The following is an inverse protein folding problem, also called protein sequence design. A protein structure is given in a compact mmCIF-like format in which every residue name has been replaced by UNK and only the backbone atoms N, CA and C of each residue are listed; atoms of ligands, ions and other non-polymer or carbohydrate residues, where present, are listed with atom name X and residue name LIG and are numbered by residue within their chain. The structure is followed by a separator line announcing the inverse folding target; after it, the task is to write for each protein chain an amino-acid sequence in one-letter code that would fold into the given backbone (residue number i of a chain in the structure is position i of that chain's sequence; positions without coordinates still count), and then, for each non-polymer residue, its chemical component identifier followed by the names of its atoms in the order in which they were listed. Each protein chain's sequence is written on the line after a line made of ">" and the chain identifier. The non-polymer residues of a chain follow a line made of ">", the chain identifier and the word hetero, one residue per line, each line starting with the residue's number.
data_IF_202910356485
#
_entry.id   IF_202910356485
#
_cell.length_a   1.000
_cell.length_b   1.000
_cell.length_c   1.000
_cell.angle_alpha   90.00
_cell.angle_beta   90.00
_cell.angle_gamma   90.00
#
_symmetry.space_group_name_H-M   'P 1'
#
loop_
_entity.id
_entity.type
_entity.pdbx_description
1 polymer ?
#
# COMPACT_ATOMS: atom_id res chain seq x y z
N UNK A 1 3.55 3.27 1.94
CA UNK A 1 2.85 3.29 0.89
C UNK A 1 1.79 4.06 1.66
N UNK A 2 1.38 5.58 0.94
CA UNK A 2 0.10 6.13 2.24
C UNK A 2 -1.37 5.83 1.48
N UNK A 3 -2.04 6.53 2.33
CA UNK A 3 -3.42 6.19 2.32
C UNK A 3 -3.99 7.41 2.41
N UNK A 4 -4.93 7.38 1.21
CA UNK A 4 -5.61 8.74 1.20
C UNK A 4 -7.17 8.74 1.48
N UNK A 5 -7.70 9.56 1.98
CA UNK A 5 -9.26 9.19 1.95
C UNK A 5 -9.65 11.15 2.02
N UNK A 6 -10.76 11.01 1.38
CA UNK A 6 -11.15 12.42 0.98
C UNK A 6 -12.86 12.79 1.02
N UNK A 7 -13.54 13.12 1.02
CA UNK A 7 -15.11 13.61 1.12
C UNK A 7 -15.35 15.02 0.73
N UNK A 8 -16.15 15.14 -0.35
CA UNK A 8 -16.43 16.18 -1.23
C UNK A 8 -18.20 16.43 -0.35
N UNK A 9 -18.53 17.24 0.12
CA UNK A 9 -19.99 17.47 0.74
C UNK A 9 -20.13 19.11 0.11
N UNK A 10 -21.50 19.31 -0.50
CA UNK A 10 -21.59 21.07 -0.69
C UNK A 10 -22.32 21.75 0.87
N UNK A 11 -22.57 20.60 1.33
CA UNK A 11 -23.38 21.69 3.27
C UNK A 11 -22.08 21.03 4.09
N UNK A 12 -21.75 21.91 4.94
CA UNK A 12 -21.32 21.42 6.29
C UNK A 12 -22.20 20.42 7.06
N UNK A 13 -21.27 19.81 7.31
CA UNK A 13 -22.35 18.37 8.10
C UNK A 13 -20.62 17.67 9.00
N UNK A 14 -20.83 16.86 9.87
CA UNK A 14 -19.87 16.21 10.86
C UNK A 14 -19.21 15.02 10.06
N UNK A 15 -18.50 15.32 8.58
CA UNK A 15 -17.80 14.82 7.44
C UNK A 15 -16.25 14.43 8.06
N UNK A 16 -15.60 15.29 9.54
CA UNK A 16 -14.45 14.79 10.08
C UNK A 16 -14.86 13.23 11.14
N UNK A 17 -16.06 12.80 11.56
CA UNK A 17 -15.93 11.69 11.98
C UNK A 17 -16.25 10.48 10.65
N UNK A 18 -16.97 10.69 10.01
CA UNK A 18 -16.67 9.65 8.74
C UNK A 18 -15.21 9.69 7.67
N UNK A 19 -14.41 10.99 7.87
CA UNK A 19 -13.20 10.76 7.48
C UNK A 19 -12.51 10.52 8.42
N UNK A 20 -12.47 10.01 9.33
CA UNK A 20 -11.76 9.72 10.58
C UNK A 20 -11.67 7.95 10.47
N UNK A 21 -12.85 7.53 10.18
CA UNK A 21 -13.69 6.45 9.96
C UNK A 21 -12.90 5.44 8.98
N UNK A 22 -12.81 6.32 7.96
CA UNK A 22 -12.27 5.84 6.34
C UNK A 22 -11.03 5.12 6.58
N UNK A 23 -10.04 6.88 7.42
CA UNK A 23 -8.32 6.47 7.60
C UNK A 23 -8.19 5.85 8.41
N UNK A 24 -9.31 5.53 9.28
CA UNK A 24 -8.58 4.11 10.32
C UNK A 24 -8.94 2.81 9.84
N UNK A 25 -9.93 2.82 8.76
CA UNK A 25 -10.00 1.73 7.65
C UNK A 25 -8.52 1.77 6.94
N UNK A 26 -7.92 2.54 6.27
CA UNK A 26 -6.80 2.35 5.86
C UNK A 26 -5.51 2.31 6.60
N UNK A 27 -5.71 2.61 8.33
CA UNK A 27 -4.21 2.52 8.59
C UNK A 27 -3.35 1.68 8.52
N UNK A 28 -3.76 0.38 7.59
CA UNK A 28 -2.73 -0.73 6.59
C UNK A 28 -1.65 -0.03 6.17
N UNK A 29 -1.81 1.07 5.53
CA UNK A 29 -1.56 1.69 4.49
C UNK A 29 -0.06 2.69 4.93
N UNK A 30 -0.52 3.11 6.25
CA UNK A 30 0.61 4.21 6.87
C UNK A 30 0.47 4.67 8.27
N UNK A 31 1.43 4.48 8.99
CA UNK A 31 1.42 4.11 10.60
C UNK A 31 2.40 5.32 11.20
N UNK A 32 3.07 6.15 10.13
CA UNK A 32 4.05 6.86 10.62
C UNK A 32 3.32 8.08 11.27
N UNK A 33 2.52 8.54 10.33
CA UNK A 33 1.34 9.95 10.91
C UNK A 33 0.42 9.90 10.10
N UNK A 34 -0.40 11.40 10.65
CA UNK A 34 -1.12 11.46 9.89
C UNK A 34 -1.86 12.71 10.36
N UNK A 35 -2.22 13.60 9.12
CA UNK A 35 -3.00 15.00 9.07
C UNK A 35 -4.47 14.67 8.03
N UNK A 36 -5.42 15.64 8.33
CA UNK A 36 -6.05 16.36 8.14
C UNK A 36 -6.56 17.46 7.46
N UNK A 37 -7.08 17.78 6.42
CA UNK A 37 -7.42 19.10 6.54
C UNK A 37 -9.22 19.42 5.49
N UNK A 38 -9.79 20.66 6.20
CA UNK A 38 -11.13 20.46 6.50
C UNK A 38 -11.45 22.10 5.84
N UNK A 39 -12.45 22.07 4.91
CA UNK A 39 -12.85 23.54 4.57
C UNK A 39 -13.90 23.93 5.49
N UNK A 40 -13.87 25.00 6.19
CA UNK A 40 -14.13 25.58 7.11
C UNK A 40 -14.52 27.26 6.42
N UNK A 41 -16.15 27.42 6.30
CA UNK A 41 -16.64 28.44 5.33
C UNK A 41 -14.97 28.81 5.07
N UNK A 42 -14.62 29.89 4.51
CA UNK A 42 -13.83 30.50 3.71
C UNK A 42 -12.24 30.22 3.97
N UNK A 43 -12.21 29.05 4.66
CA UNK A 43 -10.90 29.06 5.14
C UNK A 43 -10.39 27.45 5.13
N UNK A 44 -9.02 26.68 4.83
CA UNK A 44 -8.63 25.48 5.35
C UNK A 44 -8.21 25.68 6.49
N UNK A 45 -9.11 24.78 7.75
CA UNK A 45 -7.85 23.86 8.59
C UNK A 45 -7.32 22.74 8.57
N UNK A 46 -6.02 22.80 9.05
CA UNK A 46 -5.43 21.30 9.16
C UNK A 46 -5.15 21.12 10.12
N UNK A 47 -4.77 19.69 10.82
CA UNK A 47 -4.31 19.00 12.41
C UNK A 47 -2.94 17.87 11.75
N UNK A 48 -1.99 17.87 12.28
CA UNK A 48 -0.83 16.97 11.83
C UNK A 48 -0.63 16.06 13.15
N UNK A 49 0.11 14.94 12.75
CA UNK A 49 0.23 14.29 13.89
C UNK A 49 1.05 13.07 13.74
N UNK A 50 1.95 12.96 14.75
CA UNK A 50 2.67 11.48 14.49
C UNK A 50 2.07 9.85 15.34
N UNK A 51 2.33 9.11 14.74
CA UNK A 51 1.58 7.55 14.81
C UNK A 51 0.69 7.44 14.34
N UNK A 52 -0.28 6.88 14.61
CA UNK A 52 -1.44 5.97 14.23
C UNK A 52 -2.37 6.77 14.84
N UNK A 53 -3.73 6.86 14.24
CA UNK A 53 -5.93 7.07 14.42
C UNK A 53 -5.62 6.50 15.62
N UNK A 54 -5.92 6.79 16.59
CA UNK A 54 -6.67 6.37 18.14
C UNK A 54 -8.17 6.64 17.80
N UNK A 55 -8.93 5.61 18.79
CA UNK A 55 -10.58 6.36 18.92
C UNK A 55 -10.88 8.04 19.22
N UNK A 56 -10.08 8.30 20.09
CA UNK A 56 -10.17 9.45 20.98
C UNK A 56 -9.15 10.36 19.55
N UNK A 57 -8.99 10.15 18.70
CA UNK A 57 -8.21 11.12 18.14
C UNK A 57 -9.69 11.75 17.49
N UNK A 58 -9.11 13.21 17.15
CA UNK A 58 -10.28 13.99 16.73
C UNK A 58 -11.70 14.45 17.83
N UNK A 59 -11.68 13.30 18.90
CA UNK A 59 -12.95 13.62 19.74
C UNK A 59 -13.18 15.42 19.84
N UNK A 60 -12.25 16.35 20.06
CA UNK A 60 -12.37 17.86 20.23
C UNK A 60 -13.24 18.15 18.99
N UNK A 61 -13.03 17.71 18.07
CA UNK A 61 -13.65 18.24 16.44
C UNK A 61 -14.97 17.91 16.18
N UNK A 62 -15.62 16.80 17.34
CA UNK A 62 -16.62 15.58 16.93
C UNK A 62 -17.93 16.88 16.31
N UNK A 63 -18.01 17.61 17.23
CA UNK A 63 -18.79 19.12 16.44
C UNK A 63 -18.94 19.68 15.97
N UNK A 64 -17.40 20.10 15.56
CA UNK A 64 -17.39 21.06 14.32
C UNK A 64 -17.99 20.29 12.85
N UNK A 65 -18.41 21.23 12.25
CA UNK A 65 -18.82 21.26 10.58
C UNK A 65 -18.06 21.46 9.44
N UNK A 66 -17.67 20.67 9.18
CA UNK A 66 -16.86 21.48 7.65
C UNK A 66 -17.63 20.49 6.20
N UNK A 67 -17.48 21.01 5.15
CA UNK A 67 -18.08 21.09 3.64
C UNK A 67 -16.76 19.61 3.70
N UNK A 68 -15.61 20.29 2.42
CA UNK A 68 -15.19 19.00 2.27
C UNK A 68 -14.08 18.91 2.96
N UNK A 69 -13.48 17.50 3.06
CA UNK A 69 -12.19 17.56 3.72
C UNK A 69 -11.41 16.47 3.19
N UNK A 70 -9.80 16.37 3.41
CA UNK A 70 -9.16 15.40 3.27
C UNK A 70 -8.05 14.99 4.31
N UNK A 71 -7.57 13.41 4.26
CA UNK A 71 -7.11 12.66 5.04
C UNK A 71 -6.13 12.37 4.31
N UNK A 72 -5.05 12.58 5.36
CA UNK A 72 -3.85 11.25 4.66
C UNK A 72 -3.06 10.43 5.84
N UNK A 73 -2.64 9.25 5.28
CA UNK A 73 -1.93 8.33 6.64
C UNK A 73 -0.40 8.28 5.64
N UNK A 74 0.59 8.67 6.63
CA UNK A 74 2.04 8.57 6.08
C UNK A 74 2.44 7.41 6.04
N UNK A 75 3.23 6.77 5.24
CA UNK A 75 4.41 5.45 5.77
C UNK A 75 5.48 6.02 5.20
N UNK A 76 6.49 6.56 5.28
CA UNK A 76 8.27 7.13 5.00
C UNK A 76 8.26 5.92 4.01
N UNK A 77 8.79 6.29 2.61
CA UNK A 77 9.48 5.57 2.00
C UNK A 77 11.08 6.48 1.47
N UNK A 78 10.31 7.58 1.89
CA UNK A 78 12.13 8.51 1.77
C UNK A 78 12.37 8.94 2.97
N UNK A 79 13.50 9.33 3.36
CA UNK A 79 13.47 10.64 4.21
C UNK A 79 14.81 9.75 5.35
N UNK A 80 15.41 10.81 5.11
CA UNK A 80 17.16 10.68 6.24
C UNK A 80 16.84 10.70 7.68
N UNK A 81 17.09 8.98 8.16
CA UNK A 81 16.62 9.07 9.57
C UNK A 81 16.89 9.67 10.62
N UNK A 82 18.22 10.76 10.20
CA UNK A 82 19.05 11.55 11.51
C UNK A 82 18.89 12.56 11.68
N UNK A 83 17.54 13.27 11.18
CA UNK A 83 16.90 14.32 11.21
C UNK A 83 15.19 14.54 11.62
N UNK A 84 14.82 13.28 12.24
CA UNK A 84 13.74 12.85 12.86
C UNK A 84 12.63 14.08 12.88
N UNK A 85 13.13 15.14 14.06
CA UNK A 85 12.04 16.41 14.65
C UNK A 85 12.04 17.16 13.52
N UNK A 86 12.70 17.54 12.90
CA UNK A 86 11.75 19.40 12.22
C UNK A 86 12.11 18.99 10.52
N UNK A 87 12.04 17.69 10.11
CA UNK A 87 12.02 17.36 8.73
C UNK A 87 10.62 16.76 8.83
N UNK A 88 10.23 15.85 9.56
CA UNK A 88 8.58 15.23 9.80
C UNK A 88 7.89 16.24 9.87
N UNK A 89 7.85 17.18 10.46
CA UNK A 89 6.17 18.17 10.56
C UNK A 89 5.78 18.57 9.09
N UNK A 90 6.61 19.10 8.28
CA UNK A 90 7.30 19.91 7.09
C UNK A 90 6.43 18.90 6.07
N UNK A 91 6.89 17.68 6.17
CA UNK A 91 6.59 16.28 5.20
C UNK A 91 5.04 15.66 5.36
N UNK A 92 4.89 15.97 6.86
CA UNK A 92 2.88 15.52 6.85
C UNK A 92 2.35 15.93 6.19
N UNK A 93 1.35 15.22 5.51
CA UNK A 93 0.38 15.45 4.19
C UNK A 93 -0.79 15.78 5.19
N UNK A 94 -1.91 16.17 5.56
CA UNK A 94 -2.38 17.45 3.63
C UNK A 94 -0.93 18.62 3.52
N UNK A 95 -0.43 18.60 2.39
CA UNK A 95 0.18 20.77 2.38
C UNK A 95 -0.45 21.32 1.88
N UNK A 96 -0.80 22.08 2.80
CA UNK A 96 -1.18 23.59 3.31
C UNK A 96 -0.38 24.47 2.11
N UNK A 97 -1.45 25.14 1.19
CA UNK A 97 -0.98 26.87 0.94
C UNK A 97 -1.70 27.89 0.59
N UNK A 98 -1.33 28.63 0.05
CA UNK A 98 -2.39 30.00 -0.55
C UNK A 98 -1.97 30.86 -1.70
N UNK A 99 -2.49 31.31 -2.70
CA UNK A 99 -2.43 31.99 -3.57
C UNK A 99 -3.66 32.31 -4.48
N UNK A 100 -3.24 33.17 -4.66
CA UNK A 100 -4.26 34.74 -4.99
C UNK A 100 -5.88 34.50 -4.75
N UNK A 101 -5.64 34.56 -3.10
CA UNK A 101 -7.34 34.09 -2.32
C UNK A 101 -7.23 32.81 -2.13
N UNK A 102 -6.93 31.79 -3.10
CA UNK A 102 -7.31 30.45 -3.21
C UNK A 102 -6.55 29.58 -2.33
N UNK A 103 -7.18 29.14 -1.57
CA UNK A 103 -6.99 28.18 -0.12
C UNK A 103 -6.73 26.90 -0.58
N UNK A 104 -5.95 25.82 -0.53
CA UNK A 104 -5.63 24.73 -0.86
C UNK A 104 -4.75 24.10 0.22
N UNK A 105 -5.48 22.20 0.48
CA UNK A 105 -4.83 21.33 0.74
C UNK A 105 -4.43 20.51 0.19
N UNK A 106 -2.79 19.97 -0.34
CA UNK A 106 -2.72 19.04 -1.15
C UNK A 106 -2.06 17.49 -0.88
N UNK A 107 -2.95 16.40 -0.74
CA UNK A 107 -2.18 15.07 -0.34
C UNK A 107 -1.82 13.88 -1.93
N UNK A 108 -0.86 13.18 -1.52
CA UNK A 108 0.10 12.47 -2.39
C UNK A 108 0.01 11.04 -1.70
N UNK A 109 -0.31 10.53 -2.71
CA UNK A 109 0.05 8.91 -2.48
C UNK A 109 0.86 8.18 -3.79
N UNK A 110 2.14 8.17 -3.41
CA UNK A 110 3.59 7.46 -4.53
C UNK A 110 4.74 7.80 -4.18
N UNK A 111 5.80 7.43 -5.10
CA UNK A 111 7.09 8.40 -5.09
C UNK A 111 7.24 9.23 -6.80
N UNK A 112 7.63 10.39 -6.63
CA UNK A 112 8.37 10.83 -8.10
C UNK A 112 10.05 10.48 -7.98
N UNK A 113 10.54 9.57 -9.12
CA UNK A 113 12.09 9.11 -8.66
C UNK A 113 12.54 10.62 -9.40
N UNK A 114 14.10 10.14 -9.40
CA UNK A 114 14.85 11.18 -9.46
C UNK A 114 14.98 12.89 -8.47
N UNK A 115 13.58 12.88 -7.91
CA UNK A 115 13.50 14.39 -7.40
C UNK A 115 14.72 14.46 -6.10
N UNK A 116 15.00 15.07 -5.94
CA UNK A 116 15.65 16.01 -4.61
C UNK A 116 14.44 16.41 -3.61
N UNK A 117 15.25 15.94 -2.53
CA UNK A 117 14.23 16.22 -1.43
C UNK A 117 12.83 15.80 -1.03
N UNK A 118 11.28 16.47 -0.99
CA UNK A 118 10.28 15.62 -0.66
C UNK A 118 9.62 15.53 -1.68
N UNK A 119 9.15 14.76 -2.59
CA UNK A 119 8.39 14.77 -3.67
C UNK A 119 7.08 15.57 -3.87
N UNK A 120 6.16 15.18 -2.77
CA UNK A 120 5.43 16.00 -2.69
C UNK A 120 5.34 17.80 -2.46
N UNK A 121 6.35 18.05 -1.97
CA UNK A 121 6.71 19.46 -2.25
C UNK A 121 7.47 19.96 -3.41
N UNK A 122 7.33 18.83 -4.12
CA UNK A 122 8.12 19.42 -5.67
C UNK A 122 6.47 19.38 -6.46
N UNK A 123 5.53 18.06 -6.01
CA UNK A 123 4.44 18.52 -6.89
C UNK A 123 3.50 19.96 -6.88
N UNK A 124 3.66 20.43 -5.66
CA UNK A 124 3.07 21.38 -4.98
C UNK A 124 4.34 22.99 -5.54
N UNK A 125 5.32 22.60 -5.86
CA UNK A 125 6.08 23.79 -6.30
C UNK A 125 5.19 23.98 -7.66
N UNK A 126 5.40 22.28 -8.64
CA UNK A 126 4.68 22.61 -10.08
C UNK A 126 2.99 22.77 -9.68
N UNK A 127 2.47 22.66 -9.12
CA UNK A 127 1.22 23.12 -8.92
C UNK A 127 0.68 24.93 -8.68
N UNK A 128 1.48 25.09 -7.97
CA UNK A 128 1.59 27.10 -7.81
C UNK A 128 1.99 27.58 -8.40
N UNK A 129 2.72 27.08 -9.46
CA UNK A 129 4.51 28.05 -10.13
C UNK A 129 4.10 28.68 -11.45
N UNK A 130 3.19 28.06 -12.51
CA UNK A 130 3.34 28.11 -14.04
C UNK A 130 1.85 28.99 -14.03
N UNK A 131 0.69 28.60 -13.56
CA UNK A 131 0.04 29.76 -14.22
C UNK A 131 -1.40 30.32 -13.07
N UNK A 132 -2.45 30.40 -13.12
CA UNK A 132 -3.16 31.08 -12.74
C UNK A 132 -4.47 30.01 -12.58
N UNK A 133 -4.53 28.74 -13.58
CA UNK A 133 -4.95 27.96 -13.99
C UNK A 133 -4.98 26.45 -13.16
N UNK A 134 -5.28 26.44 -12.57
CA UNK A 134 -4.99 25.10 -11.76
C UNK A 134 -5.38 23.93 -12.43
N UNK A 135 -6.47 23.92 -13.01
CA UNK A 135 -6.66 22.57 -13.90
C UNK A 135 -4.86 22.39 -15.00
N UNK A 136 -5.14 23.57 -15.97
CA UNK A 136 -3.87 23.81 -17.03
C UNK A 136 -2.87 23.08 -15.68
N UNK A 137 -2.66 23.61 -14.62
CA UNK A 137 -0.99 22.96 -14.06
C UNK A 137 -1.24 21.71 -13.61
N UNK A 138 -2.35 20.51 -13.39
CA UNK A 138 -2.47 19.82 -13.05
C UNK A 138 -2.10 19.04 -14.37
N UNK A 139 -3.06 19.43 -15.44
CA UNK A 139 -2.56 18.26 -16.90
C UNK A 139 -1.05 18.71 -17.22
N UNK A 140 -0.12 19.92 -17.24
CA UNK A 140 1.20 20.05 -17.07
C UNK A 140 1.61 18.56 -16.06
N UNK A 141 1.30 18.88 -15.05
CA UNK A 141 1.88 17.68 -13.87
C UNK A 141 1.52 15.93 -14.64
N UNK A 142 0.62 15.90 -14.98
CA UNK A 142 -0.04 14.36 -15.67
C UNK A 142 1.15 14.17 -16.97
N UNK A 143 0.92 15.18 -17.76
CA UNK A 143 2.08 15.11 -18.95
C UNK A 143 3.19 15.09 -18.54
N UNK A 144 4.01 15.44 -17.94
CA UNK A 144 5.52 16.16 -17.33
C UNK A 144 6.01 15.11 -16.72
N UNK A 145 5.38 14.58 -15.69
CA UNK A 145 6.02 13.92 -14.68
C UNK A 145 5.21 12.44 -14.59
N UNK A 146 6.23 11.84 -15.42
CA UNK A 146 6.10 9.90 -15.55
C UNK A 146 6.65 9.59 -14.07
N UNK A 147 5.61 9.22 -13.20
CA UNK A 147 5.86 8.35 -12.00
C UNK A 147 4.61 8.08 -11.29
N UNK A 148 4.60 7.57 -10.51
CA UNK A 148 3.38 6.57 -9.72
C UNK A 148 2.99 7.41 -8.33
N UNK A 149 1.58 7.53 -8.56
CA UNK A 149 1.05 8.84 -7.97
C UNK A 149 -0.38 8.98 -7.56
N UNK A 150 -0.92 8.77 -6.84
CA UNK A 150 -2.62 9.23 -6.51
C UNK A 150 -2.51 10.67 -5.87
N UNK A 151 -3.12 11.53 -5.99
CA UNK A 151 -3.35 12.97 -5.90
C UNK A 151 -4.92 13.50 -5.54
N UNK A 152 -4.97 13.71 -3.96
CA UNK A 152 -6.44 14.31 -4.01
C UNK A 152 -5.90 16.04 -3.43
N UNK A 153 -6.84 16.86 -4.12
CA UNK A 153 -6.27 18.96 -3.76
C UNK A 153 -7.26 18.94 -3.73
N UNK A 154 -7.88 19.26 -1.70
CA UNK A 154 -9.06 19.99 -1.84
C UNK A 154 -8.70 21.50 -1.57
N UNK A 155 -9.54 22.22 -2.78
CA UNK A 155 -9.51 23.79 -3.03
C UNK A 155 -10.53 24.74 -3.07
N UNK A 156 -10.70 25.43 -2.00
CA UNK A 156 -11.37 26.31 -1.51
C UNK A 156 -12.68 25.18 -1.24
N UNK A 157 -13.75 24.58 -1.87
CA UNK A 157 -14.49 23.59 -1.28
C UNK A 157 -14.65 22.28 -2.76
N UNK A 158 -14.19 22.30 -3.53
CA UNK A 158 -14.00 21.25 -4.66
C UNK A 158 -12.50 20.28 -4.06
N UNK A 159 -13.01 19.17 -4.85
CA UNK A 159 -11.66 18.37 -4.72
C UNK A 159 -11.18 18.09 -6.12
N UNK A 160 -9.94 18.16 -6.79
CA UNK A 160 -9.40 17.69 -7.48
C UNK A 160 -8.55 16.17 -7.38
N UNK A 161 -9.07 15.04 -8.51
CA UNK A 161 -8.63 13.72 -8.01
C UNK A 161 -7.67 13.61 -9.21
N UNK A 162 -6.37 12.84 -9.15
CA UNK A 162 -5.99 12.18 -10.05
C UNK A 162 -5.33 11.29 -9.76
N UNK A 163 -5.02 10.42 -10.71
CA UNK A 163 -4.53 8.91 -10.75
C UNK A 163 -3.21 8.96 -12.13
N UNK A 164 -1.76 8.64 -11.83
CA UNK A 164 -1.06 8.66 -12.62
C UNK A 164 -1.36 8.00 -14.08
N UNK A 165 -0.86 8.17 -14.77
CA UNK A 165 -1.21 7.78 -16.63
C UNK A 165 -0.93 6.00 -16.71
N UNK A 166 -0.28 5.23 -15.66
CA UNK A 166 -0.03 4.33 -15.82
C UNK A 166 -0.84 3.23 -14.55
N UNK A 167 -1.66 3.90 -14.09
CA UNK A 167 -2.70 3.50 -13.08
C UNK A 167 -2.33 2.37 -11.91
N UNK A 168 -0.35 3.35 -11.64
CA UNK A 168 0.41 2.32 -10.42
C UNK A 168 -0.20 1.95 -9.58
N UNK A 169 -0.72 3.67 -8.80
CA UNK A 169 -1.48 3.44 -7.51
C UNK A 169 -2.98 3.42 -7.25
N UNK A 170 -3.56 2.66 -6.56
CA UNK A 170 -4.98 2.75 -6.23
C UNK A 170 -5.81 4.11 -6.18
N UNK A 171 -6.86 4.43 -6.68
CA UNK A 171 -7.70 5.34 -6.48
C UNK A 171 -9.25 4.85 -6.67
N UNK A 172 -10.23 4.83 -5.88
CA UNK A 172 -11.38 4.68 -5.64
C UNK A 172 -12.48 5.89 -5.74
N UNK A 173 -13.78 5.88 -5.89
CA UNK A 173 -14.75 6.73 -5.88
C UNK A 173 -15.72 5.65 -5.27
N UNK A 174 -16.50 6.67 -4.50
CA UNK A 174 -17.60 6.39 -3.71
C UNK A 174 -18.34 7.24 -3.73
N UNK A 175 -19.86 7.19 -3.13
CA UNK A 175 -21.16 7.84 -3.11
C UNK A 175 -21.95 7.97 -2.18
N UNK A 176 -22.30 8.65 -1.05
CA UNK A 176 -23.62 8.73 -0.41
C UNK A 176 -24.21 9.79 -0.35
N UNK A 177 -25.43 9.75 -0.67
CA UNK A 177 -26.40 10.53 -0.61
C UNK A 177 -25.44 11.67 -1.96
N UNK A 178 -25.88 12.95 -1.47
CA UNK A 178 -24.99 14.19 -2.22
C UNK A 178 -23.67 14.25 -2.11
N UNK A 179 -22.94 13.46 -1.05
CA UNK A 179 -21.62 13.03 -1.01
C UNK A 179 -21.12 12.58 -1.53
N UNK A 180 -19.48 13.20 -2.15
CA UNK A 180 -18.58 12.11 -2.97
C UNK A 180 -17.50 11.59 -2.15
N UNK A 181 -17.10 10.25 -1.45
CA UNK A 181 -16.08 9.74 -1.70
C UNK A 181 -15.04 8.94 -1.90
N UNK A 182 -13.55 10.01 -1.57
CA UNK A 182 -12.95 9.48 -2.56
C UNK A 182 -11.38 8.71 -1.86
N UNK A 183 -11.09 7.62 -2.19
CA UNK A 183 -10.07 6.88 -1.21
C UNK A 183 -8.97 6.32 -2.26
N UNK A 184 -7.65 5.24 -1.45
CA UNK A 184 -6.84 4.83 -2.19
C UNK A 184 -7.93 3.36 -1.69
N UNK A 185 -8.51 2.79 -1.27
CA UNK A 185 -8.81 1.43 -1.10
C UNK A 185 -10.46 1.74 -0.83
N UNK A 186 -11.42 0.62 -1.53
CA UNK A 186 -12.41 0.50 -1.77
C UNK A 186 -12.89 0.06 0.00
N UNK A 187 -12.32 -0.57 0.93
CA UNK A 187 -12.43 -0.91 1.74
C UNK A 187 -12.82 0.05 3.07
N UNK A 188 -12.31 1.53 2.70
CA UNK A 188 -12.23 2.57 3.81
C UNK A 188 -14.26 2.88 3.95
N UNK A 189 -14.74 2.58 2.49
CA UNK A 189 -16.24 2.40 2.65
C UNK A 189 -16.96 2.17 3.69
N UNK A 190 -18.02 2.88 4.20
CA UNK A 190 -18.91 2.03 5.22
C UNK A 190 -19.73 1.36 4.08
N UNK A 191 -20.61 0.98 4.69
CA UNK A 191 -21.85 0.14 4.23
C UNK A 191 -22.45 0.63 3.60
N UNK A 192 -22.99 2.01 3.76
CA UNK A 192 -23.92 3.24 3.45
C UNK A 192 -23.09 3.52 2.05
N UNK A 193 -21.99 3.45 2.20
CA UNK A 193 -21.38 4.05 0.83
C UNK A 193 -20.85 3.55 -1.09
N UNK A 194 -21.93 3.94 -1.23
CA UNK A 194 -21.84 2.71 -2.83
C UNK A 194 -20.92 3.24 -3.39
N UNK A 195 -19.58 2.30 -3.95
CA UNK A 195 -18.53 2.32 -4.42
C UNK A 195 -19.10 2.50 -6.28
N UNK A 196 -18.79 3.78 -6.87
CA UNK A 196 -18.98 3.99 -8.17
C UNK A 196 -18.03 3.23 -9.15
N UNK A 197 -17.36 3.90 -8.80
CA UNK A 197 -15.60 3.20 -9.89
C UNK A 197 -14.08 3.56 -9.25
N UNK A 198 -13.11 2.92 -10.07
CA UNK A 198 -11.89 3.47 -9.77
C UNK A 198 -11.86 4.86 -10.51
N UNK A 199 -11.04 6.01 -9.95
CA UNK A 199 -10.21 6.28 -10.85
C UNK A 199 -9.30 6.11 -12.18
N UNK A 200 -9.92 6.30 -13.43
CA UNK A 200 -8.81 6.08 -14.31
C UNK A 200 -7.40 5.88 -14.25
N UNK A 201 -6.49 5.06 -14.87
CA UNK A 201 -5.18 5.62 -15.06
C UNK A 201 -5.25 6.88 -16.40
N UNK A 202 -4.32 8.06 -15.87
CA UNK A 202 -4.69 9.24 -16.37
C UNK A 202 -5.51 9.82 -16.15
N UNK A 203 -6.47 9.74 -15.66
CA UNK A 203 -7.53 10.60 -15.14
C UNK A 203 -7.45 11.96 -14.34
N UNK A 204 -7.73 13.27 -14.29
CA UNK A 204 -8.04 14.35 -13.73
C UNK A 204 -9.49 14.78 -13.81
N UNK A 205 -10.28 14.68 -12.56
CA UNK A 205 -11.43 14.88 -12.19
C UNK A 205 -11.33 16.39 -11.23
N UNK A 206 -12.59 17.09 -11.14
CA UNK A 206 -13.01 18.34 -10.42
C UNK A 206 -14.52 17.06 -10.01
N UNK A 207 -14.51 17.55 -8.86
CA UNK A 207 -15.52 17.23 -7.85
C UNK A 207 -16.08 18.48 -7.14
N UNK A 208 -17.53 18.67 -6.92
CA UNK A 208 -17.99 20.04 -7.01
C UNK A 208 -19.32 19.74 -6.55
N UNK A 209 -20.35 20.52 -6.84
CA UNK A 209 -21.66 20.61 -6.36
C UNK A 209 -22.38 20.56 -7.68
N UNK A 210 -22.14 20.29 -8.93
CA UNK A 210 -22.50 19.53 -10.18
C UNK A 210 -22.31 18.44 -10.39
N UNK A 211 -21.26 17.70 -9.35
CA UNK A 211 -20.93 16.42 -9.25
C UNK A 211 -19.57 16.11 -9.98
N UNK A 212 -19.20 15.25 -10.62
CA UNK A 212 -17.69 14.36 -11.03
C UNK A 212 -17.74 15.24 -12.48
N UNK A 213 -16.53 16.16 -12.66
CA UNK A 213 -16.70 16.44 -14.03
C UNK A 213 -14.99 16.34 -14.07
N UNK A 214 -14.87 15.34 -15.69
CA UNK A 214 -13.63 15.14 -16.21
C UNK A 214 -12.67 16.12 -17.00
N UNK A 215 -11.88 16.51 -16.20
CA UNK A 215 -11.06 17.58 -16.71
C UNK A 215 -10.13 16.94 -17.84
N UNK A 216 -9.30 16.00 -17.68
CA UNK A 216 -8.53 15.73 -18.70
C UNK A 216 -8.52 13.89 -18.23
N UNK A 217 -7.94 13.81 -19.61
CA UNK A 217 -7.58 11.72 -19.89
C UNK A 217 -6.66 11.62 -20.62
N UNK A 218 -5.26 11.51 -20.36
CA UNK A 218 -4.19 11.25 -20.80
C UNK A 218 -4.25 10.14 -21.97
N UNK A 219 -4.02 10.84 -23.32
CA UNK A 219 -4.10 9.78 -24.20
C UNK A 219 -3.33 8.62 -24.28
N UNK A 220 -2.10 8.34 -23.79
CA UNK A 220 -1.32 7.22 -23.56
C UNK A 220 -1.00 6.56 -22.05
N UNK A 221 -2.36 6.56 -21.44
CA UNK A 221 -2.81 6.15 -20.17
C UNK A 221 -3.08 4.17 -20.32
N UNK A 222 -2.21 3.82 -19.46
CA UNK A 222 -2.11 2.48 -19.35
C UNK A 222 -2.39 1.49 -18.13
N UNK A 223 -3.29 0.30 -17.85
CA UNK A 223 -3.49 -0.22 -17.07
C UNK A 223 -2.37 -0.81 -16.35
N UNK A 224 -1.81 -0.34 -14.76
CA UNK A 224 -0.83 -1.35 -14.36
C UNK A 224 -0.72 -1.08 -12.77
N UNK A 225 -1.86 -1.57 -12.44
CA UNK A 225 -1.45 -1.46 -10.77
C UNK A 225 -0.52 -2.20 -10.31
N UNK A 226 0.08 -1.62 -9.55
CA UNK A 226 1.18 -2.31 -8.75
C UNK A 226 1.56 -3.62 -8.14
N UNK A 227 1.87 -4.36 -8.82
CA UNK A 227 1.72 -6.25 -8.34
C UNK A 227 1.85 -6.49 -6.99
N UNK A 228 3.09 -5.95 -6.05
CA UNK A 228 3.70 -5.64 -5.12
C UNK A 228 2.52 -5.08 -4.07
N UNK A 229 1.64 -4.43 -4.48
CA UNK A 229 0.43 -3.68 -3.44
C UNK A 229 -0.45 -4.96 -3.67
N UNK A 230 -0.84 -5.36 -4.97
CA UNK A 230 -1.71 -6.65 -4.88
C UNK A 230 -1.52 -7.72 -4.01
N UNK A 231 -0.07 -8.18 -4.01
CA UNK A 231 0.19 -9.26 -3.37
C UNK A 231 0.42 -8.65 -1.64
N UNK A 232 0.74 -8.23 -1.13
CA UNK A 232 1.17 -7.27 0.02
C UNK A 232 0.31 -6.38 0.73
N UNK A 233 0.63 -5.30 0.14
CA UNK A 233 -0.47 -3.72 0.66
C UNK A 233 -2.06 -3.95 0.84
N UNK A 234 -2.46 -4.06 0.04
CA UNK A 234 -3.78 -4.09 -0.63
C UNK A 234 -4.57 -4.34 0.52
N UNK A 235 -5.44 -4.45 1.23
CA UNK A 235 -6.44 -4.77 1.98
C UNK A 235 -6.97 -5.60 1.45
N UNK A 236 -7.29 -7.37 1.75
CA UNK A 236 -7.85 -8.42 1.28
C UNK A 236 -9.41 -8.39 0.64
N UNK A 237 -10.35 -7.28 1.44
CA UNK A 237 -11.89 -6.99 1.04
C UNK A 237 -11.93 -5.61 0.47
N UNK A 238 -10.91 -4.91 -0.18
CA UNK A 238 -10.56 -3.94 -1.32
C UNK A 238 -10.93 -5.06 -2.75
N UNK A 239 -11.56 -3.73 -3.43
CA UNK A 239 -11.87 -3.74 -5.07
C UNK A 239 -11.13 -2.86 -5.49
N UNK A 240 -10.89 -3.33 -6.87
CA UNK A 240 -10.14 -2.07 -7.84
C UNK A 240 -9.56 -2.72 -8.95
N UNK A 241 -9.93 -1.88 -10.00
CA UNK A 241 -9.60 -2.58 -11.28
C UNK A 241 -10.69 -3.68 -11.60
N UNK A 242 -11.70 -3.94 -11.16
CA UNK A 242 -12.73 -4.94 -11.48
C UNK A 242 -12.56 -5.97 -10.65
N UNK A 243 -11.48 -6.27 -9.80
CA UNK A 243 -11.11 -7.39 -9.14
C UNK A 243 -10.96 -7.48 -7.68
N UNK A 244 -11.82 -8.35 -6.76
CA UNK A 244 -11.75 -8.34 -5.29
C UNK A 244 -10.03 -9.22 -5.09
N UNK A 245 -8.88 -8.31 -4.01
CA UNK A 245 -7.92 -8.75 -3.79
C UNK A 245 -7.56 -10.13 -3.17
N UNK A 246 -8.50 -10.34 -2.07
CA UNK A 246 -8.77 -11.94 -1.75
C UNK A 246 -8.95 -12.94 -2.85
N UNK A 247 -9.40 -12.51 -4.07
CA UNK A 247 -10.01 -13.35 -5.34
C UNK A 247 -8.37 -13.70 -5.66
N UNK A 248 -7.38 -12.48 -6.11
CA UNK A 248 -6.81 -12.98 -6.84
C UNK A 248 -5.65 -13.51 -5.83
N UNK A 249 -5.06 -13.17 -4.23
CA UNK A 249 -4.21 -13.91 -3.64
C UNK A 249 -4.98 -15.47 -4.00
N UNK A 250 -6.35 -15.44 -3.90
CA UNK A 250 -6.69 -17.07 -3.82
C UNK A 250 -6.25 -17.62 -5.00
N UNK A 251 -5.96 -16.66 -6.24
CA UNK A 251 -5.57 -17.79 -7.90
C UNK A 251 -4.22 -17.53 -7.25
N UNK A 252 -3.18 -16.38 -7.10
CA UNK A 252 -2.15 -17.00 -6.41
C UNK A 252 -1.80 -18.11 -5.43
N UNK A 253 -2.15 -18.23 -4.32
CA UNK A 253 -2.24 -19.08 -3.55
C UNK A 253 -2.37 -21.10 -4.64
N UNK A 254 -3.27 -20.87 -5.55
CA UNK A 254 -3.92 -22.08 -6.04
C UNK A 254 -2.48 -22.54 -7.33
N UNK A 255 -2.29 -21.25 -7.88
CA UNK A 255 -1.26 -21.47 -9.05
C UNK A 255 0.27 -22.20 -8.58
N UNK A 256 0.39 -21.81 -7.40
CA UNK A 256 1.62 -22.34 -6.70
C UNK A 256 1.18 -23.68 -6.15
N UNK A 257 0.27 -23.80 -5.86
CA UNK A 257 -0.15 -25.28 -5.60
C UNK A 257 -0.37 -26.50 -6.48
N UNK A 258 -0.94 -25.66 -7.65
CA UNK A 258 -0.47 -26.58 -8.87
C UNK A 258 1.41 -27.54 -9.27
N UNK A 259 1.59 -26.40 -9.42
CA UNK A 259 3.28 -26.24 -9.26
C UNK A 259 3.77 -27.77 -8.64
N UNK A 260 3.28 -27.52 -7.59
CA UNK A 260 3.43 -28.49 -6.25
C UNK A 260 2.94 -29.96 -6.78
N UNK A 261 1.88 -30.51 -6.91
CA UNK A 261 1.17 -31.32 -7.37
C UNK A 261 2.70 -32.16 -8.12
N UNK A 262 3.65 -32.23 -8.08
CA UNK A 262 4.97 -32.78 -8.58
C UNK A 262 5.79 -33.86 -7.11
N UNK A 263 5.24 -32.58 -6.16
CA UNK A 263 5.78 -32.83 -4.76
C UNK A 263 6.14 -33.87 -3.82
N UNK A 264 4.60 -34.94 -4.14
CA UNK A 264 3.76 -35.74 -3.30
C UNK A 264 3.82 -35.27 -1.77
N UNK A 265 3.31 -34.22 -1.74
CA UNK A 265 2.84 -33.86 -0.28
C UNK A 265 1.73 -34.63 0.23
N UNK A 266 2.24 -35.08 1.55
CA UNK A 266 0.70 -35.93 1.48
C UNK A 266 -0.30 -35.59 2.94
N UNK A 267 -0.80 -36.46 3.68
CA UNK A 267 -1.68 -35.84 4.63
C UNK A 267 -1.16 -35.52 6.02
N UNK A 268 0.16 -36.50 6.02
CA UNK A 268 1.29 -35.99 7.28
C UNK A 268 1.87 -34.73 7.15
N UNK A 269 1.25 -33.48 6.05
CA UNK A 269 1.96 -32.32 5.70
C UNK A 269 0.54 -31.60 6.44
N UNK A 270 1.12 -29.83 7.22
CA UNK A 270 0.30 -28.91 7.68
C UNK A 270 0.81 -27.77 6.68
N UNK A 271 -0.31 -27.30 6.16
CA UNK A 271 -0.30 -26.09 5.83
C UNK A 271 -0.24 -24.70 6.49
N UNK A 272 0.31 -23.72 6.58
CA UNK A 272 0.48 -22.78 7.62
C UNK A 272 0.76 -21.37 7.21
N UNK A 273 -0.16 -21.00 7.28
CA UNK A 273 -0.49 -19.14 6.31
C UNK A 273 0.09 -18.47 7.05
N UNK A 274 1.50 -17.64 7.10
CA UNK A 274 2.03 -16.30 7.86
C UNK A 274 0.94 -14.99 7.63
N UNK A 275 0.83 -14.87 8.92
CA UNK A 275 -0.33 -13.33 9.52
C UNK A 275 0.43 -11.83 8.68
N UNK A 276 0.06 -11.29 7.94
CA UNK A 276 -0.87 -11.44 7.47
C UNK A 276 -2.21 -12.15 6.28
N UNK A 277 -1.22 -11.74 5.00
CA UNK A 277 -1.39 -11.97 3.98
C UNK A 277 -1.42 -13.41 3.41
N UNK A 278 -0.29 -14.06 4.10
CA UNK A 278 -0.32 -15.44 3.51
C UNK A 278 -1.18 -16.29 4.14
N UNK A 279 -2.17 -16.04 5.01
CA UNK A 279 -3.47 -16.64 5.31
C UNK A 279 -4.07 -17.18 4.46
N UNK A 280 -4.70 -16.05 3.75
CA UNK A 280 -5.54 -16.33 2.59
C UNK A 280 -4.60 -16.98 1.26
N UNK A 281 -4.00 -16.61 0.65
CA UNK A 281 -2.36 -17.69 0.19
C UNK A 281 -2.82 -19.13 0.42
N UNK A 282 -2.24 -18.96 1.83
CA UNK A 282 -2.04 -20.70 2.45
C UNK A 282 -3.70 -21.31 2.50
N UNK A 283 -4.56 -20.79 2.96
CA UNK A 283 -5.87 -20.97 2.80
C UNK A 283 -6.26 -22.09 1.66
N UNK A 284 -5.54 -21.04 0.21
CA UNK A 284 -6.18 -21.67 -1.39
C UNK A 284 -5.10 -22.61 -1.78
N UNK A 285 -3.67 -22.64 -1.11
CA UNK A 285 -2.48 -23.73 -1.09
C UNK A 285 -3.29 -24.88 -0.91
N UNK A 286 -3.74 -25.20 0.44
CA UNK A 286 -4.13 -25.99 0.69
C UNK A 286 -5.16 -26.90 0.50
N UNK A 287 -6.50 -26.04 0.10
CA UNK A 287 -7.30 -25.93 -0.64
C UNK A 287 -6.91 -27.52 -2.00
N UNK A 288 -6.32 -26.77 -2.89
CA UNK A 288 -6.20 -27.27 -4.28
C UNK A 288 -5.42 -28.23 -3.66
N UNK A 289 -4.43 -28.62 -2.98
CA UNK A 289 -3.63 -30.08 -2.57
C UNK A 289 -4.41 -30.73 -1.94
N UNK A 290 -5.49 -30.64 -1.15
CA UNK A 290 -5.88 -31.35 -0.85
C UNK A 290 -5.26 -31.69 0.97
N UNK A 291 -4.62 -30.73 1.38
CA UNK A 291 -4.22 -31.23 2.50
C UNK A 291 -4.70 -30.15 3.50
N UNK A 292 -4.50 -30.50 5.23
CA UNK A 292 -4.84 -29.86 5.92
C UNK A 292 -3.84 -28.32 6.55
N UNK A 293 -4.82 -27.39 6.56
CA UNK A 293 -4.45 -26.10 6.74
C UNK A 293 -4.79 -25.97 8.23
N UNK A 294 -4.10 -25.17 8.89
CA UNK A 294 -3.84 -24.86 10.20
C UNK A 294 -3.13 -23.75 10.94
N UNK A 295 -4.17 -22.71 11.75
CA UNK A 295 -3.45 -21.50 12.12
C UNK A 295 -2.50 -21.44 13.24
N UNK A 296 -1.18 -22.20 12.85
CA UNK A 296 -0.06 -22.52 13.86
C UNK A 296 0.38 -21.12 14.51
N UNK A 297 0.57 -20.47 13.31
CA UNK A 297 1.06 -18.72 13.61
C UNK A 297 0.24 -17.61 13.81
N UNK A 298 0.01 -17.09 14.47
CA UNK A 298 -1.12 -15.65 14.79
C UNK A 298 -0.27 -14.23 14.97
N UNK A 299 -0.81 -13.09 14.60
CA UNK A 299 -0.12 -11.76 14.76
C UNK A 299 -0.24 -11.29 16.50
N UNK A 300 0.88 -10.96 17.06
CA UNK A 300 1.16 -10.73 18.48
C UNK A 300 0.52 -8.92 18.45
N UNK A 301 -0.66 -8.98 19.10
CA UNK A 301 -1.42 -7.74 19.20
C UNK A 301 -0.84 -6.58 19.78
N UNK A 302 0.16 -7.06 20.68
CA UNK A 302 0.63 -5.99 21.57
C UNK A 302 2.16 -6.12 21.20
N UNK A 303 2.32 -6.11 19.91
CA UNK A 303 3.78 -5.60 18.58
C UNK A 303 3.06 -4.40 17.97
N UNK A 304 3.37 -2.98 18.10
CA UNK A 304 3.12 -2.40 16.87
C UNK A 304 4.17 -2.32 15.89
N UNK A 305 3.57 -2.26 14.71
CA UNK A 305 5.31 -2.46 13.48
C UNK A 305 6.29 -1.40 13.97
N UNK A 306 6.83 -1.74 14.71
CA UNK A 306 8.19 -1.17 15.13
C UNK A 306 9.35 -0.91 13.64
N UNK A 307 8.57 -0.47 12.76
CA UNK A 307 10.06 0.21 11.61
C UNK A 307 10.89 0.93 12.29
N UNK A 308 10.32 1.88 13.39
CA UNK A 308 11.29 3.08 14.21
C UNK A 308 12.16 2.30 14.49
N UNK A 309 13.05 1.31 14.41
CA UNK A 309 13.84 0.12 14.54
C UNK A 309 15.39 0.91 14.04
N UNK A 310 16.06 1.29 14.74
CA UNK A 310 17.51 2.22 14.50
C UNK A 310 18.20 1.43 13.73
N UNK A 311 18.27 0.26 14.16
CA UNK A 311 19.67 -0.36 14.27
C UNK A 311 19.37 -1.93 13.73
N UNK A 312 19.91 -3.03 13.30
CA UNK A 312 19.55 -4.17 13.01
C UNK A 312 19.40 -5.26 14.07
N UNK A 313 19.64 -5.19 15.25
CA UNK A 313 19.66 -6.05 16.11
C UNK A 313 18.17 -5.88 17.13
N UNK A 314 17.89 -4.18 16.97
CA UNK A 314 16.54 -3.96 17.27
C UNK A 314 15.65 -4.52 16.31
N UNK A 315 15.80 -4.56 15.26
CA UNK A 315 14.92 -5.31 13.86
C UNK A 315 14.32 -6.94 14.57
N UNK A 316 15.73 -7.24 14.26
CA UNK A 316 15.72 -9.05 14.89
C UNK A 316 14.46 -9.31 15.92
N UNK A 317 15.02 -8.16 17.32
CA UNK A 317 14.66 -8.45 18.49
C UNK A 317 12.82 -8.25 18.07
N UNK A 318 12.47 -7.61 17.51
CA UNK A 318 10.71 -7.24 17.31
C UNK A 318 10.52 -8.33 16.35
N UNK A 319 11.05 -8.75 15.18
CA UNK A 319 10.71 -10.24 14.28
C UNK A 319 10.23 -11.44 15.38
N UNK A 320 11.22 -11.29 16.25
CA UNK A 320 11.08 -12.36 17.61
C UNK A 320 9.65 -12.36 18.17
N UNK A 321 9.25 -11.06 18.68
CA UNK A 321 7.89 -10.95 19.50
C UNK A 321 6.69 -11.16 18.42
N UNK A 322 7.06 -10.54 17.16
CA UNK A 322 6.22 -10.53 16.39
C UNK A 322 4.84 -11.15 16.25
N UNK A 323 5.02 -12.37 16.49
CA UNK A 323 4.25 -13.58 16.55
C UNK A 323 4.34 -14.54 17.21
N UNK A 324 3.05 -15.25 17.66
CA UNK A 324 2.35 -16.11 18.57
C UNK A 324 2.45 -17.46 18.11
N UNK A 325 2.96 -18.77 18.38
CA UNK A 325 2.86 -20.22 17.76
C UNK A 325 2.39 -21.22 18.96
N UNK A 326 1.72 -21.50 17.79
CA UNK A 326 0.45 -23.13 19.00
C UNK A 326 2.01 -23.88 18.50
N UNK A 327 2.83 -23.94 20.02
CA UNK A 327 4.00 -24.98 19.97
C UNK A 327 3.26 -26.39 20.06
N UNK A 328 1.87 -26.97 20.76
CA UNK A 328 1.76 -28.49 20.90
C UNK A 328 1.73 -28.89 19.54
N UNK A 329 1.58 -28.16 18.97
CA UNK A 329 0.88 -28.60 17.50
C UNK A 329 2.05 -28.84 16.17
N UNK A 330 2.96 -27.57 17.00
CA UNK A 330 3.83 -27.65 15.56
C UNK A 330 4.91 -28.76 16.11
N UNK A 331 4.77 -29.37 17.32
CA UNK A 331 5.75 -30.65 17.52
C UNK A 331 5.84 -31.45 16.30
N UNK A 332 6.92 -31.99 16.08
CA UNK A 332 6.71 -33.20 15.37
C UNK A 332 6.07 -33.29 13.90
N UNK A 333 5.53 -32.07 13.68
CA UNK A 333 5.04 -31.88 12.28
C UNK A 333 5.94 -31.73 11.24
N UNK A 334 5.97 -32.14 9.92
CA UNK A 334 5.73 -31.33 8.46
C UNK A 334 4.84 -30.24 8.58
N UNK A 335 6.09 -29.20 7.89
CA UNK A 335 5.28 -28.10 7.66
C UNK A 335 4.99 -27.43 6.04
N UNK A 336 4.08 -26.88 5.65
CA UNK A 336 4.18 -26.22 4.59
C UNK A 336 4.02 -24.71 4.73
N UNK A 337 4.96 -23.87 4.24
CA UNK A 337 4.81 -22.16 4.98
C UNK A 337 4.38 -21.35 3.71
N UNK A 338 3.48 -20.89 3.88
CA UNK A 338 2.96 -19.75 2.82
C UNK A 338 3.40 -18.46 3.23
N UNK A 339 3.28 -17.36 2.35
CA UNK A 339 3.96 -16.04 2.85
C UNK A 339 3.71 -15.74 1.05
N UNK A 340 3.80 -14.35 1.24
CA UNK A 340 3.27 -13.29 0.08
C UNK A 340 4.74 -12.80 -0.95
N UNK A 341 5.72 -12.55 -0.09
CA UNK A 341 7.06 -12.13 -0.61
C UNK A 341 8.08 -12.42 0.62
N UNK A 342 9.18 -12.81 0.13
CA UNK A 342 10.60 -12.68 0.76
C UNK A 342 11.57 -11.48 0.65
N UNK A 343 11.45 -10.33 1.41
CA UNK A 343 12.19 -9.07 0.62
C UNK A 343 13.83 -9.18 1.38
N UNK A 344 14.06 -8.88 2.46
CA UNK A 344 15.38 -9.15 3.36
C UNK A 344 15.33 -10.18 4.08
N UNK A 345 14.79 -11.25 4.07
CA UNK A 345 14.82 -12.41 4.77
C UNK A 345 15.06 -12.99 6.25
N UNK A 346 14.79 -11.84 6.67
CA UNK A 346 14.80 -11.76 8.24
C UNK A 346 13.43 -12.31 8.89
N UNK A 347 12.43 -11.98 8.29
CA UNK A 347 11.07 -12.47 9.43
C UNK A 347 11.04 -14.17 8.94
N UNK A 348 10.92 -14.25 7.97
CA UNK A 348 10.98 -15.89 7.38
C UNK A 348 12.23 -16.88 8.05
N UNK A 349 13.37 -16.17 7.83
CA UNK A 349 14.37 -16.57 9.31
C UNK A 349 14.33 -16.80 10.35
N UNK A 350 13.43 -15.64 11.21
CA UNK A 350 13.21 -15.92 12.63
C UNK A 350 11.83 -17.20 12.36
N UNK A 351 10.71 -17.38 11.88
CA UNK A 351 9.87 -18.06 11.80
C UNK A 351 10.47 -19.82 11.49
N UNK A 352 11.42 -19.48 10.71
CA UNK A 352 11.84 -20.95 10.61
C UNK A 352 12.76 -21.46 11.43
N UNK A 353 13.68 -20.48 11.77
CA UNK A 353 14.24 -20.84 13.57
C UNK A 353 13.62 -21.11 14.59
N UNK A 354 12.20 -20.60 14.96
CA UNK A 354 11.32 -20.81 15.91
C UNK A 354 10.85 -22.43 15.56
N UNK A 355 10.38 -22.50 14.54
CA UNK A 355 9.87 -23.98 14.07
C UNK A 355 10.18 -24.81 14.87
N UNK A 356 11.53 -24.59 13.93
CA UNK A 356 12.66 -26.07 14.25
C UNK A 356 12.59 -26.34 15.79
N UNK A 357 13.08 -25.14 16.48
CA UNK A 357 13.40 -25.06 18.19
C UNK A 357 12.00 -25.51 18.52
N UNK A 358 11.05 -25.35 18.06
CA UNK A 358 9.06 -25.74 18.53
C UNK A 358 9.47 -27.22 18.21
N UNK A 359 10.49 -28.00 17.73
CA UNK A 359 10.25 -29.57 17.48
C UNK A 359 9.43 -29.58 15.69
N UNK A 360 9.46 -28.91 14.81
CA UNK A 360 8.60 -28.96 13.67
C UNK A 360 9.95 -30.70 12.94
N UNK A 361 9.76 -31.39 12.18
CA UNK A 361 10.59 -32.14 11.33
C UNK A 361 11.04 -31.19 9.99
N UNK A 362 10.23 -31.09 9.22
CA UNK A 362 10.49 -30.53 7.83
C UNK A 362 9.37 -28.87 8.05
N UNK A 363 10.13 -27.84 7.35
CA UNK A 363 9.21 -26.79 7.43
C UNK A 363 10.23 -26.35 5.62
N UNK A 364 9.18 -26.50 4.25
CA UNK A 364 8.61 -25.93 3.12
C UNK A 364 8.23 -24.73 3.17
N UNK A 365 9.08 -23.86 2.51
CA UNK A 365 8.47 -22.65 2.17
C UNK A 365 7.62 -22.35 0.64
N UNK A 366 6.80 -21.38 0.57
CA UNK A 366 5.99 -21.54 -0.67
C UNK A 366 6.08 -20.09 -0.61
N UNK A 367 6.30 -19.15 -1.96
CA UNK A 367 5.99 -17.67 -2.09
C UNK A 367 5.04 -17.91 -3.46
N UNK A 368 3.93 -17.25 -3.35
CA UNK A 368 3.17 -17.21 -4.58
C UNK A 368 3.42 -15.87 -5.26
N UNK A 369 4.71 -15.50 -5.26
CA UNK A 369 5.14 -14.69 -6.43
C UNK A 369 6.67 -14.78 -6.70
N UNK A 370 7.01 -13.72 -7.56
CA UNK A 370 8.38 -13.89 -7.86
C UNK A 370 9.12 -13.26 -7.06
N UNK A 371 10.56 -13.84 -6.93
CA UNK A 371 11.75 -13.07 -6.35
C UNK A 371 11.52 -12.19 -6.23
N UNK A 372 11.99 -11.30 -5.70
CA UNK A 372 12.34 -9.55 -5.45
C UNK A 372 13.84 -9.54 -5.52
N UNK A 373 14.02 -9.19 -6.93
CA UNK A 373 15.30 -9.05 -7.15
C UNK A 373 15.99 -7.63 -7.72
N UNK A 374 14.92 -6.85 -7.43
CA UNK A 374 15.21 -5.28 -7.91
C UNK A 374 14.64 -3.91 -7.01
N UNK A 375 15.14 -2.94 -7.10
CA UNK A 375 14.63 -2.03 -6.27
C UNK A 375 13.52 -1.50 -6.84
N UNK A 376 12.72 -0.38 -5.96
CA UNK A 376 11.56 0.12 -6.63
C UNK A 376 11.55 1.71 -6.18
N UNK A 377 11.76 2.31 -7.06
CA UNK A 377 11.95 3.82 -7.77
C UNK A 377 10.26 4.23 -7.38
N UNK A 378 9.20 3.56 -7.17
CA UNK A 378 7.90 3.91 -7.41
C UNK A 378 6.86 4.11 -5.75
N UNK A 379 7.84 4.13 -4.87
CA UNK A 379 6.94 3.76 -3.61
C UNK A 379 7.46 2.73 -2.68
N UNK A 380 7.85 1.66 -3.08
CA UNK A 380 8.16 0.25 -2.16
C UNK A 380 9.03 0.87 -1.70
N UNK A 381 9.36 0.77 -0.49
CA UNK A 381 10.95 0.60 0.50
C UNK A 381 11.84 -0.28 0.12
N UNK A 382 12.54 -0.27 -0.86
CA UNK A 382 13.84 -0.68 -1.52
C UNK A 382 14.56 0.07 -2.20
N UNK A 383 15.40 0.53 -1.38
CA UNK A 383 16.14 1.14 -1.74
C UNK A 383 17.63 0.99 -1.96
N UNK A 384 17.82 -0.61 -2.13
CA UNK A 384 19.37 -1.06 -2.08
C UNK A 384 19.37 -2.34 -2.49
N UNK A 385 19.85 -2.66 -3.66
CA UNK A 385 20.12 -4.45 -4.46
C UNK A 385 20.21 -4.93 -3.22
N UNK A 386 21.77 -4.83 -2.37
CA UNK A 386 22.09 -5.27 -1.28
C UNK A 386 21.05 -5.39 0.20
N UNK A 387 20.08 -5.40 0.05
CA UNK A 387 19.47 -5.41 1.23
C UNK A 387 18.71 -6.41 0.87
N UNK A 388 18.40 -6.87 -0.41
CA UNK A 388 17.40 -8.11 -0.94
C UNK A 388 18.08 -9.44 -0.58
N UNK A 389 17.56 -10.31 -0.64
CA UNK A 389 17.72 -12.02 0.10
C UNK A 389 18.17 -12.48 -0.93
N UNK A 390 17.84 -11.94 -1.93
CA UNK A 390 18.06 -12.43 -3.32
C UNK A 390 19.12 -12.18 -4.15
N UNK A 391 19.68 -11.16 -3.86
CA UNK A 391 21.04 -10.46 -4.16
C UNK A 391 22.30 -11.23 -4.16
N UNK A 392 22.78 -11.36 -5.58
CA UNK A 392 23.71 -12.43 -6.32
C UNK A 392 23.60 -13.52 -5.32
N UNK A 393 22.21 -14.05 -5.36
CA UNK A 393 21.97 -15.84 -4.92
C UNK A 393 21.11 -15.95 -5.83
N UNK A 394 21.05 -17.68 -5.58
CA UNK A 394 20.31 -18.25 -6.26
C UNK A 394 19.05 -19.34 -5.22
N UNK A 395 18.21 -19.60 -5.83
CA UNK A 395 17.00 -19.65 -4.75
C UNK A 395 17.39 -20.88 -3.87
N UNK A 396 18.12 -21.94 -4.60
CA UNK A 396 18.70 -22.76 -2.89
C UNK A 396 19.59 -22.02 -2.40
N UNK A 397 20.48 -21.11 -2.86
CA UNK A 397 21.12 -20.55 -1.73
C UNK A 397 20.61 -19.68 -0.94
N UNK A 398 19.50 -18.94 -0.93
CA UNK A 398 18.38 -18.58 0.35
C UNK A 398 17.62 -19.60 0.49
N UNK A 399 17.42 -20.92 -0.08
CA UNK A 399 16.56 -21.69 1.00
C UNK A 399 17.55 -22.46 2.09
N UNK A 400 18.94 -22.18 1.84
CA UNK A 400 20.16 -22.86 2.34
C UNK A 400 20.19 -21.89 3.63
N UNK A 401 20.64 -20.52 3.08
CA UNK A 401 20.11 -19.53 4.54
C UNK A 401 19.27 -19.44 5.25
N UNK A 402 18.05 -19.34 4.80
CA UNK A 402 16.68 -19.57 5.71
C UNK A 402 16.72 -20.82 6.69
N UNK A 403 17.45 -21.45 6.47
CA UNK A 403 17.52 -23.23 6.63
C UNK A 403 15.80 -23.91 6.92
N UNK A 404 15.27 -23.79 5.08
CA UNK A 404 13.97 -24.50 4.93
C UNK A 404 14.36 -25.84 4.55
N UNK A 405 13.55 -26.32 4.34
CA UNK A 405 13.63 -27.90 3.46
C UNK A 405 13.65 -27.62 2.42
N UNK A 406 12.89 -26.98 1.92
CA UNK A 406 12.41 -26.80 0.33
C UNK A 406 11.94 -25.33 0.15
N UNK A 407 12.64 -23.98 -0.64
CA UNK A 407 11.96 -23.23 -1.42
C UNK A 407 11.37 -22.75 -2.75
N UNK A 408 10.29 -22.72 -3.03
CA UNK A 408 9.88 -22.50 -4.10
C UNK A 408 9.22 -21.16 -4.06
N UNK A 409 9.26 -20.10 -5.20
CA UNK A 409 8.58 -19.14 -6.33
C UNK A 409 7.61 -19.56 -7.22
N UNK A 410 6.44 -18.55 -7.73
CA UNK A 410 5.75 -18.65 -8.43
C UNK A 410 6.30 -18.12 -9.26
N UNK A 411 6.61 -18.19 -10.77
CA UNK A 411 7.09 -17.88 -11.76
C UNK A 411 6.71 -16.54 -11.98
N UNK A 412 6.90 -15.44 -13.00
CA UNK A 412 6.59 -13.91 -13.02
C UNK A 412 5.58 -14.09 -14.25
N UNK A 413 5.80 -14.81 -15.34
CA UNK A 413 4.74 -15.53 -16.59
C UNK A 413 3.85 -15.52 -16.13
N UNK A 414 3.38 -16.64 -14.47
CA UNK A 414 2.00 -17.01 -14.10
C UNK A 414 1.02 -16.62 -13.56
N UNK A 415 2.19 -15.61 -12.72
CA UNK A 415 1.29 -14.35 -12.29
C UNK A 415 0.62 -13.12 -12.77
N UNK A 416 1.74 -12.61 -14.17
CA UNK A 416 0.94 -11.95 -15.47
C UNK A 416 -0.05 -12.73 -15.94
N UNK A 417 -0.42 -13.16 -15.88
CA UNK A 417 -2.06 -13.90 -16.39
C UNK A 417 -2.90 -13.88 -15.79
N UNK A 418 -2.80 -12.99 -14.22
CA UNK A 418 -3.82 -13.15 -13.25
C UNK A 418 -4.14 -11.68 -12.45
N UNK A 419 -3.61 -10.73 -12.71
CA UNK A 419 -3.81 -9.36 -13.39
C UNK A 419 -3.28 -9.50 -14.94
N UNK A 420 -4.08 -9.12 -15.71
CA UNK A 420 -3.66 -9.26 -17.02
C UNK A 420 -2.53 -8.13 -17.47
N UNK A 421 -2.75 -6.72 -16.31
CA UNK A 421 -1.56 -6.40 -16.54
C UNK A 421 -1.34 -5.88 -15.30
N UNK A 422 -0.10 -5.68 -14.94
CA UNK A 422 0.54 -5.00 -13.76
C UNK A 422 2.08 -4.30 -13.86
N UNK A 423 1.97 -3.68 -12.76
CA UNK A 423 3.73 -2.88 -12.43
C UNK A 423 4.53 -3.73 -11.71
N UNK A 424 5.32 -4.08 -12.42
CA UNK A 424 6.26 -5.53 -11.47
C UNK A 424 7.97 -5.20 -11.65
N UNK A 425 8.10 -3.92 -11.49
CA UNK A 425 9.90 -3.73 -11.92
C UNK A 425 10.52 -4.21 -10.38
N UNK A 426 10.22 -4.59 -9.11
CA UNK A 426 11.01 -5.11 -7.95
C UNK A 426 11.20 -6.68 -8.64
N UNK A 427 9.87 -7.32 -9.04
CA UNK A 427 10.23 -8.76 -9.80
C UNK A 427 10.70 -9.00 -11.10
N UNK A 428 10.61 -8.00 -11.96
CA UNK A 428 11.21 -8.00 -13.12
C UNK A 428 12.42 -7.43 -13.28
N UNK A 429 12.92 -6.58 -12.83
CA UNK A 429 13.84 -5.28 -12.91
C UNK A 429 13.34 -4.62 -14.37
N UNK A 430 12.23 -4.46 -14.48
CA UNK A 430 12.14 -3.44 -16.43
C UNK A 430 11.10 -2.44 -15.02
N UNK A 431 11.74 -1.22 -16.08
CA UNK A 431 11.30 -0.24 -15.82
C UNK A 431 10.79 0.47 -17.02
N UNK A 432 9.68 1.39 -17.25
CA UNK A 432 9.55 2.25 -18.83
C UNK A 432 10.53 2.94 -19.06
N UNK A 433 11.46 3.47 -20.27
CA UNK A 433 11.70 4.37 -20.78
C UNK A 433 11.66 5.91 -20.21
N UNK A 434 10.37 6.51 -20.09
CA UNK A 434 10.17 7.46 -19.62
C UNK A 434 10.06 7.49 -18.19
N UNK A 435 9.88 6.43 -17.45
CA UNK A 435 10.46 6.47 -15.87
C UNK A 435 11.41 6.51 -15.81
N UNK A 436 12.60 5.80 -16.29
CA UNK A 436 13.80 5.46 -16.26
C UNK A 436 14.41 6.76 -16.67
N UNK A 437 13.99 7.89 -17.58
CA UNK A 437 14.66 8.84 -17.86
C UNK A 437 14.40 10.20 -17.25
N UNK A 438 13.62 10.09 -16.69
CA UNK A 438 13.04 11.34 -16.22
C UNK A 438 13.73 11.85 -14.86
N UNK A 439 14.36 13.13 -15.13
CA UNK A 439 14.95 14.01 -14.85
C UNK A 439 14.08 14.93 -13.71
N UNK A 440 14.47 15.88 -12.53
CA UNK A 440 13.94 16.92 -12.09
C UNK A 440 14.66 18.02 -13.19
N UNK A 441 13.61 18.82 -13.42
CA UNK A 441 13.42 19.73 -14.19
C UNK A 441 14.00 21.28 -13.85
#
# INVERSE_FOLDING_TARGET
>A
MCGIYAIYSKNANNNIIELKDGMKKLQHRGKDSYGIAMQIQNNILSIKRKGEIKNSTLNNLKDTKCSSCVGHLRYSTSGHSSNLGKLMQNEIQPLRGSKNNMHYALTHNGNIPNVKGHDTTYINNKLMNNSNNIESNLIDIMDEIPAAYSIVILINNDLYVMRDRYGIRPLCIGQKDNNFHISSESVAFSKEINYIRDVKPGEILKINENGIQIIYNHPQSTTGLCLFEILYFLNENSFTDGMYIKNLRKQFGKTIALEDKKENFDETYTVVGIPLTGICLGKSYAKELNLKYSQLITKNKKVSRSFIAINNEERKKICDIKFIYNITEIKGKKLIIVDDTIVRGNVIKSIINKLYNYGAKEVHVRIPAPPVIDICELGISIQSKKELIMHNRTINDVCKEIKATSLKYLSIEKLKNIPKESYDQCFSGFISKDLKNFKET
#
